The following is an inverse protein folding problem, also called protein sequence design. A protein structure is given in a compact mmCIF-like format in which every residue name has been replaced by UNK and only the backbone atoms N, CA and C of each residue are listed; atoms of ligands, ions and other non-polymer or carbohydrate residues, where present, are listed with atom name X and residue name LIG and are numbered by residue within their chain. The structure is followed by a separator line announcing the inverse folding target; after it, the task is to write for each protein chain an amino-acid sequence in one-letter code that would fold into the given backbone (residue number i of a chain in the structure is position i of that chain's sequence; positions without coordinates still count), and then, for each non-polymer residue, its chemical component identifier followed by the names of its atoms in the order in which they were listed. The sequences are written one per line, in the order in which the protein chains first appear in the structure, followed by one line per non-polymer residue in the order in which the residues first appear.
data_IF_453630447314
#
_entry.id   IF_453630447314
#
_cell.length_a   1.000
_cell.length_b   1.000
_cell.length_c   1.000
_cell.angle_alpha   90.00
_cell.angle_beta   90.00
_cell.angle_gamma   90.00
#
_symmetry.space_group_name_H-M   'P 1'
#
loop_
_entity.id
_entity.type
_entity.pdbx_description
1 polymer ?
#
# COMPACT_ATOMS: atom_id res chain seq x y z
N UNK A 1 -23.81 -17.92 2.56
CA UNK A 1 -23.05 -16.89 2.60
C UNK A 1 -21.57 -16.87 1.80
N UNK A 2 -21.63 -15.56 0.87
CA UNK A 2 -20.31 -15.43 0.16
C UNK A 2 -19.24 -15.53 0.99
N UNK A 3 -18.29 -16.31 0.96
CA UNK A 3 -16.65 -15.58 1.55
C UNK A 3 -16.63 -14.18 1.25
N UNK A 4 -15.99 -13.55 2.03
CA UNK A 4 -15.87 -12.04 2.04
C UNK A 4 -14.28 -12.35 1.14
N UNK A 5 -13.93 -11.13 0.58
CA UNK A 5 -12.54 -11.30 -0.33
C UNK A 5 -11.75 -9.92 0.20
N UNK A 6 -10.55 -10.45 0.10
CA UNK A 6 -9.48 -9.31 0.58
C UNK A 6 -8.83 -8.84 -0.93
N UNK A 7 -8.81 -7.65 -1.66
CA UNK A 7 -7.78 -6.89 -2.07
C UNK A 7 -6.17 -6.72 -1.33
N UNK A 8 -5.83 -6.81 -2.21
CA UNK A 8 -3.80 -5.98 -1.45
C UNK A 8 -3.47 -5.33 -2.76
N UNK A 9 -3.56 -4.17 -2.70
CA UNK A 9 -3.16 -3.32 -3.95
C UNK A 9 -1.96 -2.86 -3.41
N UNK A 10 -0.77 -3.74 -4.23
CA UNK A 10 0.76 -2.77 -3.97
C UNK A 10 1.45 -2.46 -5.18
N UNK A 11 1.87 -1.99 -5.22
CA UNK A 11 2.83 -1.29 -6.25
C UNK A 11 3.56 0.04 -5.56
N UNK A 12 4.63 0.70 -6.34
CA UNK A 12 5.24 1.61 -5.74
C UNK A 12 4.83 3.02 -6.60
N UNK A 13 5.33 4.00 -5.39
CA UNK A 13 4.85 5.16 -5.52
C UNK A 13 4.98 5.91 -7.00
N UNK A 14 4.02 6.11 -7.33
CA UNK A 14 3.54 6.39 -8.61
C UNK A 14 2.72 5.38 -9.55
N UNK A 15 2.52 4.47 -9.44
CA UNK A 15 2.20 3.36 -10.19
C UNK A 15 1.07 3.69 -10.57
N UNK A 16 -0.01 4.58 -10.33
CA UNK A 16 -1.23 3.82 -9.77
C UNK A 16 -2.09 3.45 -9.40
N UNK A 17 -1.50 2.66 -7.88
CA UNK A 17 -2.32 1.79 -7.13
C UNK A 17 -3.47 2.20 -7.01
N UNK A 18 -3.63 3.57 -6.12
CA UNK A 18 -4.59 4.20 -5.50
C UNK A 18 -6.14 4.01 -6.68
N UNK A 19 -5.83 4.24 -8.16
CA UNK A 19 -6.48 4.66 -8.87
C UNK A 19 -6.98 2.86 -9.40
N UNK A 20 -6.49 1.90 -9.51
CA UNK A 20 -6.88 0.05 -9.31
C UNK A 20 -6.97 -0.15 -7.90
N UNK A 21 -6.82 0.10 -6.66
CA UNK A 21 -7.05 -0.20 -6.03
C UNK A 21 -8.83 0.67 -5.67
N UNK A 22 -9.31 1.65 -6.49
CA UNK A 22 -10.67 2.65 -5.94
C UNK A 22 -11.61 1.54 -7.62
N UNK A 23 -11.09 1.43 -8.20
CA UNK A 23 -11.67 0.54 -9.43
C UNK A 23 -12.03 -0.94 -8.44
N UNK A 24 -10.95 -1.76 -8.03
CA UNK A 24 -11.13 -2.94 -7.63
C UNK A 24 -12.11 -2.64 -6.35
N UNK A 25 -12.25 -2.19 -5.57
CA UNK A 25 -13.45 -1.28 -4.61
C UNK A 25 -14.85 -1.44 -4.99
N UNK A 26 -15.12 -0.43 -6.43
CA UNK A 26 -15.93 -0.53 -7.24
C UNK A 26 -16.77 -1.86 -7.92
N UNK A 27 -15.92 -2.25 -8.20
CA UNK A 27 -16.11 -3.71 -9.05
C UNK A 27 -16.55 -5.05 -8.25
N UNK A 28 -15.91 -4.76 -7.02
CA UNK A 28 -16.32 -6.05 -5.78
C UNK A 28 -17.15 -4.92 -4.92
N UNK A 29 -17.49 -4.09 -4.99
CA UNK A 29 -18.29 -3.14 -3.78
C UNK A 29 -17.67 -3.70 -2.23
N UNK A 30 -16.63 -3.44 -2.43
CA UNK A 30 -15.94 -3.63 -1.21
C UNK A 30 -15.41 -2.24 -0.77
N UNK A 31 -15.29 -2.44 0.67
CA UNK A 31 -15.03 -1.37 1.67
C UNK A 31 -13.08 -1.19 1.32
N UNK A 32 -13.26 0.29 0.43
CA UNK A 32 -11.77 0.74 0.25
C UNK A 32 -11.23 1.64 1.43
N UNK A 33 -9.95 1.12 1.57
CA UNK A 33 -9.47 1.57 3.01
C UNK A 33 -7.35 1.56 2.75
N UNK A 34 -7.66 3.29 2.30
CA UNK A 34 -6.18 3.63 1.53
C UNK A 34 -5.29 4.00 3.53
N UNK A 35 -4.16 3.44 3.48
CA UNK A 35 -3.24 3.51 4.65
C UNK A 35 -3.04 5.02 4.85
N UNK A 36 -2.50 5.99 4.04
CA UNK A 36 -2.70 7.05 4.51
C UNK A 36 -3.90 7.87 4.63
N UNK A 37 -5.18 8.05 4.20
CA UNK A 37 -6.16 8.13 4.47
C UNK A 37 -6.79 7.84 5.72
N UNK A 38 -6.21 6.97 5.98
CA UNK A 38 -6.66 6.02 7.54
C UNK A 38 -5.96 6.59 8.57
N UNK A 39 -4.31 6.97 8.21
CA UNK A 39 -3.25 7.02 9.41
C UNK A 39 -3.08 8.45 9.38
N UNK A 40 -2.81 8.45 7.94
CA UNK A 40 -2.06 10.30 7.63
C UNK A 40 -2.05 11.06 8.68
N UNK A 41 -3.03 11.54 9.08
CA UNK A 41 -3.33 12.87 10.02
C UNK A 41 -2.44 12.61 11.45
N UNK A 42 -2.84 11.55 11.73
CA UNK A 42 -2.63 11.25 13.10
C UNK A 42 -0.95 10.86 13.14
N UNK A 43 -0.57 10.48 11.92
CA UNK A 43 0.96 10.08 11.96
C UNK A 43 1.73 11.77 11.33
N UNK A 44 1.02 12.50 10.77
CA UNK A 44 1.70 13.71 10.61
C UNK A 44 2.11 14.41 12.22
N UNK A 45 0.79 14.67 12.65
CA UNK A 45 0.07 14.97 13.84
C UNK A 45 2.17 13.94 15.32
N UNK A 46 2.00 13.03 15.18
CA UNK A 46 2.41 11.88 16.02
C UNK A 46 4.23 12.22 15.94
N UNK A 47 4.43 12.61 14.37
CA UNK A 47 5.74 13.05 14.38
C UNK A 47 6.35 14.38 14.27
N UNK A 48 5.05 15.26 14.27
CA UNK A 48 5.46 16.55 15.06
C UNK A 48 5.31 17.10 16.41
N UNK A 49 4.74 15.89 17.13
CA UNK A 49 4.49 16.22 18.48
C UNK A 49 5.98 15.40 19.16
N UNK A 50 6.78 14.50 18.04
CA UNK A 50 7.52 13.84 18.84
C UNK A 50 9.07 14.73 17.98
N UNK A 51 8.89 16.31 17.65
CA UNK A 51 9.59 17.17 17.16
C UNK A 51 10.69 16.71 15.94
N UNK A 52 9.63 15.91 14.66
CA UNK A 52 10.20 15.19 14.02
C UNK A 52 9.78 16.39 12.52
N UNK A 53 9.89 15.81 11.33
CA UNK A 53 9.13 16.74 10.26
C UNK A 53 7.82 15.90 10.09
N UNK A 54 6.73 16.47 9.88
CA UNK A 54 5.65 15.42 9.87
C UNK A 54 5.22 14.85 8.25
N UNK A 55 5.92 15.50 7.65
CA UNK A 55 6.24 14.75 6.05
C UNK A 55 7.46 13.74 5.86
N UNK A 56 8.62 13.68 6.59
CA UNK A 56 9.48 13.22 6.56
C UNK A 56 9.04 11.18 7.19
N UNK A 57 8.76 10.29 5.92
CA UNK A 57 8.77 9.06 6.20
C UNK A 57 9.69 7.95 5.86
N UNK A 58 10.21 8.46 4.88
CA UNK A 58 11.27 7.95 4.15
C UNK A 58 13.06 7.84 4.72
N UNK A 59 13.13 8.74 5.62
CA UNK A 59 14.32 8.82 6.09
C UNK A 59 14.21 8.66 7.61
N UNK A 60 12.87 8.87 8.40
CA UNK A 60 12.97 8.92 9.31
C UNK A 60 12.54 7.76 10.38
N UNK A 61 13.91 7.18 11.44
CA UNK A 61 13.63 6.02 12.05
C UNK A 61 12.24 6.10 13.27
N UNK A 62 12.31 7.16 13.67
CA UNK A 62 11.02 7.03 14.35
C UNK A 62 10.11 6.71 14.25
N UNK A 63 9.67 7.13 12.62
CA UNK A 63 8.47 7.13 11.81
C UNK A 63 8.48 5.33 11.83
N UNK A 64 9.87 5.15 11.33
CA UNK A 64 10.19 3.75 10.93
C UNK A 64 9.38 2.42 11.79
N UNK A 65 10.44 2.82 13.19
CA UNK A 65 10.14 2.25 14.36
C UNK A 65 8.62 2.03 15.44
N UNK A 66 8.11 3.22 15.16
CA UNK A 66 7.27 3.28 16.35
C UNK A 66 5.55 3.58 15.68
N UNK A 67 5.60 4.59 14.28
CA UNK A 67 4.55 4.52 13.71
C UNK A 67 4.13 3.89 12.68
N UNK A 68 5.24 3.38 11.97
CA UNK A 68 4.99 2.42 10.31
C UNK A 68 4.43 1.14 10.91
N UNK A 69 4.67 0.54 11.76
CA UNK A 69 3.79 -0.61 12.56
C UNK A 69 2.13 -0.64 12.52
N UNK A 70 2.15 0.59 13.65
CA UNK A 70 0.70 1.17 14.00
C UNK A 70 0.03 1.35 12.85
N UNK A 71 0.44 2.05 11.34
CA UNK A 71 -0.48 2.34 10.34
C UNK A 71 -1.14 0.72 10.11
N UNK A 72 0.02 -0.27 9.90
CA UNK A 72 -0.81 -1.23 8.76
C UNK A 72 -1.52 -2.30 10.22
N UNK A 73 -1.10 -1.96 11.14
CA UNK A 73 -1.70 -2.50 12.08
C UNK A 73 -3.68 -2.12 12.53
N UNK A 74 -3.04 -0.61 11.99
CA UNK A 74 -4.86 -0.24 12.06
C UNK A 74 -5.36 -0.25 10.77
N UNK A 75 -5.10 -0.49 9.99
CA UNK A 75 -5.78 -1.00 8.57
C UNK A 75 -5.93 -2.09 8.67
N UNK A 76 -5.06 -2.96 9.19
CA UNK A 76 -5.39 -4.92 9.12
C UNK A 76 -6.45 -4.78 10.48
N UNK A 77 -6.59 -4.21 11.00
CA UNK A 77 -7.86 -4.53 12.56
C UNK A 77 -9.42 -4.01 11.53
N UNK A 78 -9.48 -2.39 10.99
CA UNK A 78 -10.12 -1.93 10.24
C UNK A 78 -10.74 -3.03 9.13
N UNK A 79 -9.96 -3.77 8.32
CA UNK A 79 -10.22 -4.94 7.35
C UNK A 79 -10.78 -5.96 8.43
N UNK A 80 -10.35 -6.42 9.19
CA UNK A 80 -10.65 -7.52 10.20
C UNK A 80 -12.51 -7.21 10.62
N UNK A 81 -12.74 -5.95 10.93
CA UNK A 81 -13.92 -5.19 11.50
C UNK A 81 -14.83 -5.26 10.22
N UNK A 82 -14.59 -4.71 9.12
CA UNK A 82 -15.86 -5.33 7.90
C UNK A 82 -15.63 -6.86 7.78
N UNK A 83 -14.56 -7.70 7.24
CA UNK A 83 -15.01 -9.12 6.92
C UNK A 83 -15.93 -9.61 8.04
N UNK A 84 -15.67 -9.12 8.97
CA UNK A 84 -16.19 -9.87 10.37
C UNK A 84 -17.87 -9.79 10.07
N UNK A 85 -17.95 -7.93 9.24
CA UNK A 85 -19.38 -7.94 8.99
C UNK A 85 -19.88 -8.73 7.46
N UNK A 86 -19.21 -9.51 7.21
CA UNK A 86 -19.45 -10.26 5.61
C UNK A 86 -19.08 -9.17 4.72
N UNK A 87 -18.24 -7.98 4.89
CA UNK A 87 -18.26 -6.86 3.58
C UNK A 87 -16.49 -7.47 2.98
N UNK A 88 -16.39 -7.41 1.81
CA UNK A 88 -15.00 -7.53 1.02
C UNK A 88 -14.20 -6.37 1.24
N UNK A 89 -12.88 -6.54 1.27
CA UNK A 89 -11.99 -5.02 1.59
C UNK A 89 -11.15 -5.02 0.39
N UNK A 90 -10.69 -3.94 0.32
CA UNK A 90 -9.78 -3.72 -0.51
C UNK A 90 -8.29 -2.86 0.28
N UNK A 91 -7.45 -3.32 0.39
CA UNK A 91 -6.19 -2.35 0.69
C UNK A 91 -5.25 -2.03 0.07
N UNK A 92 -5.27 -0.21 0.18
CA UNK A 92 -4.14 0.61 -0.54
C UNK A 92 -3.31 1.36 0.31
N UNK A 93 -1.87 -0.06 -0.27
CA UNK A 93 -0.82 0.51 1.15
C UNK A 93 0.56 -0.34 0.11
N UNK A 94 1.40 0.46 0.29
CA UNK A 94 3.13 -0.13 -0.36
C UNK A 94 3.57 -1.66 -0.13
N UNK A 95 3.04 -1.56 1.37
CA UNK A 95 3.49 -2.60 2.22
C UNK A 95 5.04 -3.42 1.93
N UNK A 96 6.14 -2.61 1.24
CA UNK A 96 6.80 -3.09 1.06
C UNK A 96 7.63 -3.17 2.33
N UNK A 97 7.86 -3.17 3.21
CA UNK A 97 8.42 -3.35 4.95
C UNK A 97 7.87 -5.20 5.01
N UNK A 98 7.13 -5.33 4.43
CA UNK A 98 6.62 -6.84 4.89
C UNK A 98 6.66 -7.96 3.58
N UNK A 99 7.28 -7.51 2.24
CA UNK A 99 7.23 -8.55 1.75
C UNK A 99 8.10 -9.57 1.80
N UNK A 100 9.35 -9.70 2.41
CA UNK A 100 9.73 -10.89 2.77
C UNK A 100 9.35 -11.80 3.85
N UNK A 101 8.29 -11.58 4.50
CA UNK A 101 7.75 -12.41 5.39
C UNK A 101 6.50 -13.18 4.94
N UNK A 102 6.84 -14.47 5.00
CA UNK A 102 5.62 -15.11 3.85
C UNK A 102 4.30 -15.34 5.25
N UNK A 103 4.16 -15.92 6.23
CA UNK A 103 3.69 -15.71 6.85
C UNK A 103 2.44 -14.28 7.44
N UNK A 104 2.93 -13.06 6.79
CA UNK A 104 2.58 -11.59 7.26
C UNK A 104 0.65 -11.63 7.42
N UNK A 105 0.28 -12.12 6.12
CA UNK A 105 -1.17 -12.23 6.18
C UNK A 105 -1.84 -13.09 6.95
N UNK A 106 -0.94 -14.26 7.20
CA UNK A 106 -1.69 -14.94 8.00
C UNK A 106 -1.79 -14.62 9.92
N UNK A 107 -0.62 -14.11 10.02
CA UNK A 107 -0.31 -13.29 11.33
C UNK A 107 -1.59 -12.67 11.77
N UNK A 108 -1.34 -11.56 10.39
CA UNK A 108 -2.60 -10.71 10.72
C UNK A 108 -3.76 -10.85 10.47
N UNK A 109 -4.31 -12.10 9.89
CA UNK A 109 -5.48 -12.40 10.25
C UNK A 109 -6.02 -12.95 11.53
N UNK A 110 -5.11 -13.59 12.19
CA UNK A 110 -5.10 -14.46 13.35
C UNK A 110 -4.93 -13.30 14.39
N UNK A 111 -4.51 -12.12 14.40
CA UNK A 111 -4.08 -10.88 15.09
C UNK A 111 -5.45 -10.10 15.22
N UNK A 112 -6.22 -9.96 13.96
CA UNK A 112 -7.59 -9.20 13.95
C UNK A 112 -8.66 -10.05 13.89
N UNK A 113 -8.41 -11.46 13.98
CA UNK A 113 -10.06 -12.34 13.62
C UNK A 113 -10.24 -11.91 12.71
N UNK A 114 -9.72 -12.39 11.51
CA UNK A 114 -10.06 -12.41 9.54
C UNK A 114 -10.95 -13.65 9.56
N UNK A 115 -12.03 -13.40 9.43
CA UNK A 115 -13.06 -14.58 9.00
C UNK A 115 -12.42 -15.57 7.87
N UNK A 116 -12.37 -16.62 7.49
CA UNK A 116 -11.94 -17.13 6.38
C UNK A 116 -12.69 -16.46 5.00
N UNK A 117 -11.39 -15.85 4.56
CA UNK A 117 -11.85 -14.70 3.17
C UNK A 117 -10.77 -15.38 2.28
N UNK A 118 -11.13 -15.18 1.07
CA UNK A 118 -9.81 -15.28 -0.54
C UNK A 118 -9.41 -13.82 -0.29
N UNK A 119 -7.92 -14.29 -0.21
CA UNK A 119 -7.04 -13.18 -0.53
C UNK A 119 -6.05 -13.21 -1.86
N UNK A 120 -6.77 -11.79 -2.44
CA UNK A 120 -5.74 -11.22 -4.00
C UNK A 120 -5.00 -10.48 -3.41
N UNK A 121 -3.72 -10.72 -4.21
CA UNK A 121 -2.64 -9.66 -3.92
C UNK A 121 -2.46 -8.79 -5.43
N UNK A 122 -2.97 -7.74 -5.89
CA UNK A 122 -2.68 -6.98 -7.16
C UNK A 122 -1.91 -6.29 -6.99
N UNK A 123 -0.57 -6.59 -7.97
CA UNK A 123 0.42 -6.05 -8.35
C UNK A 123 0.21 -5.28 -9.34
N UNK A 124 0.32 -3.88 -8.83
CA UNK A 124 0.68 -2.69 -10.49
C UNK A 124 1.81 -2.23 -10.99
N UNK A 125 2.37 -3.52 -11.99
CA UNK A 125 3.44 -2.98 -12.45
C UNK A 125 3.47 -2.00 -13.83
N UNK A 126 4.52 -1.17 -13.42
CA UNK A 126 5.15 0.02 -14.46
C UNK A 126 6.56 -0.55 -14.82
N UNK A 127 6.36 0.49 -15.64
CA UNK A 127 8.12 0.24 -16.73
C UNK A 127 8.97 0.96 -15.59
N UNK A 128 9.91 1.21 -15.69
CA UNK A 128 11.01 1.63 -14.66
C UNK A 128 11.06 3.35 -15.23
N UNK A 129 11.25 3.69 -16.64
CA UNK A 129 11.28 5.16 -17.43
C UNK A 129 9.90 5.54 -17.13
N UNK A 130 8.75 4.73 -17.19
CA UNK A 130 7.69 5.64 -17.22
C UNK A 130 7.56 5.76 -15.72
N UNK A 131 7.41 5.12 -14.86
CA UNK A 131 7.67 5.42 -13.31
C UNK A 131 8.42 6.64 -12.89
N UNK A 132 9.64 6.91 -13.32
CA UNK A 132 10.27 7.82 -13.08
C UNK A 132 9.84 9.01 -13.42
N UNK A 133 9.06 9.32 -14.93
CA UNK A 133 8.97 10.53 -15.54
C UNK A 133 7.59 10.78 -14.79
N UNK A 134 6.72 9.69 -14.73
CA UNK A 134 5.31 10.37 -13.69
C UNK A 134 6.06 10.82 -12.24
N UNK A 135 6.56 10.26 -11.67
CA UNK A 135 7.40 10.75 -10.05
C UNK A 135 7.55 12.31 -10.45
N UNK A 136 8.49 12.56 -11.84
CA UNK A 136 9.03 13.96 -11.89
C UNK A 136 8.23 14.68 -12.16
N UNK A 137 7.26 14.05 -13.10
CA UNK A 137 6.12 15.12 -13.19
C UNK A 137 5.72 15.51 -12.21
N UNK A 138 5.08 14.68 -11.47
CA UNK A 138 3.92 15.11 -10.44
C UNK A 138 4.47 15.98 -9.32
N UNK A 139 5.97 16.04 -9.24
CA UNK A 139 7.13 17.40 -8.21
C UNK A 139 6.72 16.94 -6.87
N UNK A 140 6.46 16.41 -6.19
CA UNK A 140 5.66 16.06 -5.13
C UNK A 140 7.38 16.39 -4.06
N UNK A 141 7.43 17.14 -2.77
CA UNK A 141 8.37 16.86 -2.02
C UNK A 141 8.76 15.43 -1.50
N UNK A 142 8.01 15.38 -1.04
CA UNK A 142 8.25 13.82 -0.41
C UNK A 142 8.53 12.78 -1.78
N UNK A 143 9.10 12.82 -3.13
CA UNK A 143 9.81 12.13 -3.70
C UNK A 143 11.20 12.48 -4.24
N UNK A 144 11.44 13.54 -3.70
CA UNK A 144 12.54 14.33 -3.68
C UNK A 144 13.96 13.28 -3.18
N UNK A 145 13.56 12.35 -2.55
CA UNK A 145 14.88 11.33 -2.24
C UNK A 145 14.61 9.98 -3.17
N UNK A 146 13.07 9.54 -3.56
CA UNK A 146 13.12 8.51 -4.24
C UNK A 146 13.87 9.07 -5.63
N UNK A 147 13.81 10.03 -5.87
CA UNK A 147 14.66 10.45 -7.26
C UNK A 147 16.19 10.69 -7.22
N UNK A 148 16.38 10.91 -6.41
CA UNK A 148 18.15 11.27 -5.87
C UNK A 148 18.37 9.88 -5.56
N UNK A 149 17.93 8.90 -5.31
CA UNK A 149 18.52 7.67 -4.95
C UNK A 149 17.17 6.20 -5.56
N UNK A 150 17.34 6.76 -6.77
CA UNK A 150 16.50 5.97 -7.75
C UNK A 150 16.84 4.45 -7.97
N UNK A 151 18.12 4.12 -8.09
CA UNK A 151 18.30 2.66 -7.46
C UNK A 151 18.23 2.02 -6.67
N UNK A 152 18.58 2.40 -5.75
CA UNK A 152 18.02 1.51 -4.24
C UNK A 152 16.44 1.93 -3.93
N UNK A 153 15.89 2.40 -4.58
CA UNK A 153 14.45 2.80 -4.46
C UNK A 153 14.09 1.51 -5.78
N UNK A 154 14.24 1.43 -6.47
CA UNK A 154 14.00 0.84 -8.03
C UNK A 154 14.02 -0.69 -7.36
N UNK A 155 15.14 -1.02 -6.39
CA UNK A 155 15.23 -2.43 -6.16
C UNK A 155 14.67 -3.00 -5.31
N UNK A 156 14.36 -2.19 -4.24
CA UNK A 156 12.81 -2.65 -3.58
C UNK A 156 12.14 -2.53 -3.44
N UNK A 157 11.08 -1.56 -4.59
CA UNK A 157 9.75 -1.85 -5.35
C UNK A 157 9.49 -1.73 -6.46
N UNK A 158 10.61 -2.17 -7.60
CA UNK A 158 10.61 -2.03 -8.47
C UNK A 158 10.21 -3.52 -9.24
N UNK A 159 10.56 -4.67 -8.24
CA UNK A 159 10.42 -6.26 -9.04
C UNK A 159 9.19 -6.31 -8.23
N UNK A 160 8.72 -5.70 -7.45
CA UNK A 160 7.66 -6.29 -6.71
C UNK A 160 7.40 -7.10 -6.01
N UNK A 161 8.66 -8.68 -6.00
CA UNK A 161 8.84 -9.55 -5.33
C UNK A 161 8.09 -9.53 -3.28
N UNK A 162 7.02 -10.39 -3.68
CA UNK A 162 6.18 -10.77 -2.58
C UNK A 162 6.20 -11.98 -2.19
N UNK A 163 6.59 -12.39 -0.77
CA UNK A 163 7.00 -13.61 -1.18
C UNK A 163 5.37 -14.47 -0.26
N UNK A 164 4.46 -13.81 0.16
CA UNK A 164 3.19 -13.87 1.42
C UNK A 164 2.81 -15.40 0.45
N UNK A 165 2.56 -16.24 1.14
CA UNK A 165 2.04 -17.81 1.41
C UNK A 165 0.27 -17.40 1.21
N UNK A 166 -0.58 -19.23 0.80
CA UNK A 166 -1.81 -18.67 1.16
C UNK A 166 -2.64 -17.60 0.53
N UNK A 167 -2.30 -16.91 -0.64
CA UNK A 167 -2.81 -16.22 -1.36
C UNK A 167 -2.63 -16.18 -2.87
N UNK A 168 -3.60 -15.79 -3.84
CA UNK A 168 -3.56 -15.40 -5.23
C UNK A 168 -2.77 -14.17 -5.83
N UNK A 169 -1.91 -14.35 -6.86
CA UNK A 169 -1.35 -12.69 -7.13
C UNK A 169 -1.64 -12.72 -8.56
N UNK A 170 -1.91 -11.48 -8.79
CA UNK A 170 -2.84 -11.03 -10.22
C UNK A 170 -1.86 -9.49 -10.35
N UNK A 171 -1.09 -9.67 -11.68
CA UNK A 171 -0.62 -8.56 -12.50
C UNK A 171 -1.45 -7.54 -13.06
N UNK A 172 -1.04 -5.96 -12.68
CA UNK A 172 -1.97 -5.16 -13.66
C UNK A 172 -0.70 -4.57 -13.91
N UNK A 173 -0.76 -4.76 -15.35
CA UNK A 173 0.19 -3.87 -16.09
C UNK A 173 -0.24 -2.22 -16.36
N UNK A 174 0.53 -1.51 -15.94
CA UNK A 174 -0.06 0.18 -16.01
C UNK A 174 0.67 0.70 -16.89
N UNK A 175 0.50 0.61 -18.62
CA UNK A 175 1.66 1.49 -18.98
C UNK A 175 1.03 2.55 -19.72
N UNK A 176 -0.16 2.82 -19.13
CA UNK A 176 -0.84 4.39 -19.80
C UNK A 176 0.00 5.54 -19.24
N UNK A 177 0.81 6.31 -20.74
CA UNK A 177 1.14 7.16 -20.34
C UNK A 177 -0.08 7.99 -19.89
N UNK A 178 0.47 9.03 -19.18
CA UNK A 178 0.32 10.45 -18.52
C UNK A 178 -0.40 11.53 -19.42
N UNK A 179 -1.29 12.16 -19.32
CA UNK A 179 -2.43 12.56 -20.45
C UNK A 179 -1.27 14.02 -20.33
N UNK A 180 -0.72 14.69 -21.84
CA UNK A 180 -0.20 15.72 -21.91
C UNK A 180 -0.33 16.46 -21.43
N UNK A 181 0.14 18.20 -20.57
CA UNK A 181 -0.32 19.01 -19.94
C UNK A 181 -0.96 19.32 -21.31
N UNK A 182 -2.22 19.78 -20.97
CA UNK A 182 -2.34 21.16 -22.15
C UNK A 182 -2.32 22.38 -21.49
#
# INVERSE_FOLDING_TARGET
MTIPSVFIVIGPAGSGKTTVAQKTAKEHNAAYLDKDRVCGRFVEFALKAAGHDPTDRESNDYYRDNLLPLEYETLMDVAGANLRLGRSVVLDAPFGAYFDEPDFLTRAAEKFQWPPSATTVVRVRVPQDLLRDRITRRGLERDQWKLSHWDEYWSVYGSLECAWSGVQYLDFNNETPLPAEG
#
